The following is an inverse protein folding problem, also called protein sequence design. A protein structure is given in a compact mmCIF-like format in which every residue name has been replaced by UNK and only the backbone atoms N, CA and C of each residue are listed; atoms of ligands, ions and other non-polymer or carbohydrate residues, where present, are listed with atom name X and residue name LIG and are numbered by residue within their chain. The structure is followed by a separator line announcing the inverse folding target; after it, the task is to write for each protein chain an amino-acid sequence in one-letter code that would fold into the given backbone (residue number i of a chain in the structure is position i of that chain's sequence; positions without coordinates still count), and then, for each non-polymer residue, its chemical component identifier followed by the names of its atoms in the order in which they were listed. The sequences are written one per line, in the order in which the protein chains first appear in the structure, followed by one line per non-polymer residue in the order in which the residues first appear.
data_IF_288361833935
#
_entry.id   IF_288361833935
#
_cell.length_a   1.000
_cell.length_b   1.000
_cell.length_c   1.000
_cell.angle_alpha   90.00
_cell.angle_beta   90.00
_cell.angle_gamma   90.00
#
_symmetry.space_group_name_H-M   'P 1'
#
loop_
_entity.id
_entity.type
_entity.pdbx_description
1 polymer ?
#
# COMPACT_ATOMS: atom_id res chain seq x y z
N UNK A 1 -12.97 -28.89 -5.17
CA UNK A 1 -12.32 -29.31 -6.32
C UNK A 1 -11.32 -30.13 -6.97
N UNK A 2 -10.18 -29.75 -6.04
CA UNK A 2 -8.73 -30.22 -6.05
C UNK A 2 -8.67 -31.58 -5.83
N UNK A 3 -9.55 -32.15 -4.96
CA UNK A 3 -9.67 -33.77 -4.04
C UNK A 3 -9.91 -34.50 -5.16
N UNK A 4 -11.23 -34.02 -6.09
CA UNK A 4 -12.26 -35.09 -7.29
C UNK A 4 -10.82 -35.06 -8.03
N UNK A 5 -9.99 -34.03 -8.40
CA UNK A 5 -8.95 -34.58 -10.15
C UNK A 5 -7.84 -34.83 -9.70
N UNK A 6 -7.29 -35.34 -7.78
CA UNK A 6 -6.49 -35.95 -7.48
C UNK A 6 -6.76 -37.41 -7.29
N UNK A 7 -8.14 -37.52 -7.05
CA UNK A 7 -8.77 -39.18 -7.13
C UNK A 7 -8.90 -39.29 -8.92
N UNK A 8 -9.26 -38.74 -9.04
CA UNK A 8 -9.33 -39.03 -11.07
C UNK A 8 -7.97 -39.37 -11.42
N UNK A 9 -6.86 -38.55 -11.43
CA UNK A 9 -5.42 -38.79 -11.50
C UNK A 9 -4.94 -40.61 -10.89
N UNK A 10 -5.58 -40.61 -9.19
CA UNK A 10 -4.96 -41.92 -8.62
C UNK A 10 -5.69 -43.50 -9.32
N UNK A 11 -7.10 -42.72 -10.06
CA UNK A 11 -8.11 -44.19 -10.23
C UNK A 11 -7.46 -44.14 -11.74
N UNK A 12 -6.88 -43.53 -12.61
CA UNK A 12 -6.15 -43.67 -13.87
C UNK A 12 -4.99 -44.14 -14.08
N UNK A 13 -4.46 -43.67 -13.06
CA UNK A 13 -2.64 -44.25 -12.99
C UNK A 13 -3.08 -45.72 -12.57
N UNK A 14 -3.94 -46.24 -11.59
CA UNK A 14 -3.89 -47.64 -11.00
C UNK A 14 -4.66 -48.65 -12.28
N UNK A 15 -5.93 -47.88 -12.99
CA UNK A 15 -5.93 -48.46 -14.42
C UNK A 15 -4.85 -48.90 -15.31
N UNK A 16 -4.53 -47.85 -15.65
CA UNK A 16 -3.32 -48.01 -16.52
C UNK A 16 -2.22 -48.90 -16.08
N UNK A 17 -1.90 -49.17 -14.55
CA UNK A 17 -0.90 -50.22 -14.23
C UNK A 17 -1.58 -51.39 -14.09
N UNK A 18 -2.97 -51.63 -14.06
CA UNK A 18 -3.53 -52.97 -13.63
C UNK A 18 -3.51 -53.38 -15.29
N UNK A 19 -3.64 -52.56 -16.21
CA UNK A 19 -3.90 -53.03 -17.52
C UNK A 19 -2.46 -53.61 -17.97
N UNK A 20 -1.39 -53.01 -17.71
CA UNK A 20 -0.09 -53.18 -18.33
C UNK A 20 0.49 -54.56 -17.73
N UNK A 21 -0.14 -54.88 -16.83
CA UNK A 21 -0.04 -56.19 -15.85
C UNK A 21 -0.59 -57.37 -16.54
N UNK A 22 -1.58 -57.08 -17.15
CA UNK A 22 -2.03 -58.30 -17.78
C UNK A 22 -1.50 -58.37 -19.63
N UNK A 23 -0.94 -57.35 -19.79
CA UNK A 23 0.22 -57.21 -21.36
C UNK A 23 1.53 -58.15 -21.24
N UNK A 24 1.99 -57.66 -19.65
CA UNK A 24 3.48 -57.56 -20.13
C UNK A 24 3.41 -59.66 -19.71
N UNK A 25 2.90 -60.62 -19.97
CA UNK A 25 2.45 -61.83 -19.67
C UNK A 25 3.36 -62.34 -21.18
N UNK A 26 3.13 -61.55 -22.21
CA UNK A 26 3.09 -61.94 -23.88
C UNK A 26 4.68 -61.39 -24.42
N UNK A 27 5.49 -60.51 -23.81
CA UNK A 27 6.58 -59.77 -24.44
C UNK A 27 7.83 -59.29 -23.71
N UNK A 28 8.53 -60.26 -23.73
CA UNK A 28 9.85 -60.68 -22.67
C UNK A 28 11.18 -59.77 -23.97
N UNK A 29 11.03 -58.44 -24.13
CA UNK A 29 12.20 -57.72 -24.71
C UNK A 29 11.84 -55.83 -24.73
N UNK A 30 10.65 -55.90 -24.64
CA UNK A 30 10.63 -54.05 -24.73
C UNK A 30 10.54 -53.66 -22.98
N UNK A 31 10.93 -54.47 -22.05
CA UNK A 31 10.57 -53.97 -20.52
C UNK A 31 11.60 -52.86 -19.82
N UNK A 32 12.89 -52.97 -20.56
CA UNK A 32 13.70 -52.06 -19.70
C UNK A 32 13.55 -50.69 -19.82
N UNK A 33 12.90 -49.94 -21.23
CA UNK A 33 12.38 -48.72 -21.73
C UNK A 33 11.66 -48.23 -21.56
N UNK A 34 10.09 -49.24 -21.02
CA UNK A 34 8.93 -48.94 -20.16
C UNK A 34 9.18 -48.73 -18.41
N UNK A 35 10.24 -49.83 -18.11
CA UNK A 35 10.71 -49.28 -16.70
C UNK A 35 10.89 -47.96 -16.66
N UNK A 36 12.16 -47.80 -16.65
CA UNK A 36 12.52 -45.97 -16.76
C UNK A 36 11.67 -45.19 -16.79
N UNK A 37 10.52 -45.36 -18.25
CA UNK A 37 10.14 -44.28 -18.78
C UNK A 37 9.06 -44.26 -17.31
N UNK A 38 9.09 -44.93 -16.39
CA UNK A 38 7.52 -45.47 -15.55
C UNK A 38 8.61 -44.74 -14.40
N UNK A 39 9.74 -45.01 -13.72
CA UNK A 39 10.60 -44.14 -12.65
C UNK A 39 10.31 -42.75 -13.15
N UNK A 40 10.94 -42.51 -14.01
CA UNK A 40 10.90 -40.95 -14.94
C UNK A 40 9.72 -40.29 -14.00
N UNK A 41 8.76 -41.05 -14.76
CA UNK A 41 7.44 -40.43 -14.33
C UNK A 41 6.68 -40.55 -13.23
N UNK A 42 7.21 -41.31 -11.91
CA UNK A 42 6.96 -41.52 -10.77
C UNK A 42 8.20 -40.22 -9.92
N UNK A 43 9.49 -40.33 -10.58
CA UNK A 43 9.85 -39.29 -9.58
C UNK A 43 10.03 -37.80 -10.28
N UNK A 44 9.19 -37.52 -11.69
CA UNK A 44 8.32 -36.59 -11.94
C UNK A 44 7.06 -36.34 -11.14
N UNK A 45 6.65 -36.72 -10.55
CA UNK A 45 5.55 -36.65 -9.75
C UNK A 45 5.63 -36.70 -7.60
N UNK A 46 6.96 -37.21 -7.44
CA UNK A 46 7.29 -36.86 -6.32
C UNK A 46 8.30 -35.55 -6.69
N UNK A 47 9.21 -35.09 -7.51
CA UNK A 47 9.40 -34.05 -7.88
C UNK A 47 8.21 -32.59 -7.65
N UNK A 48 6.96 -33.36 -8.45
CA UNK A 48 5.66 -32.14 -8.24
C UNK A 48 4.82 -32.53 -6.75
N UNK A 49 5.17 -33.20 -6.11
CA UNK A 49 4.78 -33.23 -4.66
C UNK A 49 5.71 -32.94 -3.79
N UNK A 50 6.94 -32.91 -3.78
CA UNK A 50 7.78 -31.80 -2.77
C UNK A 50 8.26 -30.35 -3.43
N UNK A 51 7.91 -30.18 -4.64
CA UNK A 51 7.13 -28.80 -4.79
C UNK A 51 6.36 -28.32 -4.24
N UNK A 52 4.72 -29.09 -4.14
CA UNK A 52 3.75 -29.13 -4.04
C UNK A 52 3.57 -28.76 -2.12
N UNK A 53 4.63 -29.82 -1.38
CA UNK A 53 4.60 -29.50 -0.20
C UNK A 53 5.98 -28.32 0.80
N UNK A 54 6.29 -28.27 -0.85
CA UNK A 54 7.34 -26.62 -0.34
C UNK A 54 6.48 -25.03 -0.43
N UNK A 55 5.52 -25.16 -1.00
CA UNK A 55 4.32 -24.44 -0.56
C UNK A 55 4.03 -24.53 0.62
N UNK A 56 4.36 -24.54 1.57
CA UNK A 56 4.06 -24.50 2.65
C UNK A 56 3.03 -22.99 3.08
N UNK A 57 2.09 -23.73 3.85
CA UNK A 57 0.77 -23.60 4.08
C UNK A 57 0.79 -21.69 3.91
N UNK A 58 0.02 -21.48 2.67
CA UNK A 58 -0.12 -19.93 2.46
C UNK A 58 -1.26 -19.25 3.29
N UNK A 59 -0.18 -18.43 4.74
CA UNK A 59 -0.90 -17.79 4.71
C UNK A 59 -1.45 -16.52 4.16
N UNK A 60 -2.75 -16.59 3.76
CA UNK A 60 -3.24 -15.62 2.81
C UNK A 60 -4.17 -14.31 3.35
N UNK A 61 -3.13 -13.35 3.30
CA UNK A 61 -3.23 -12.34 3.93
C UNK A 61 -5.32 -12.23 3.39
N UNK A 62 -5.97 -11.68 4.11
CA UNK A 62 -7.80 -11.54 3.67
C UNK A 62 -7.89 -10.81 3.09
N UNK A 63 -7.27 -9.47 3.98
CA UNK A 63 -7.72 -8.39 3.31
C UNK A 63 -6.88 -7.31 3.31
N UNK A 64 -6.36 -6.43 2.79
CA UNK A 64 -5.94 -5.10 3.36
C UNK A 64 -6.65 -3.83 3.34
N UNK A 65 -6.41 -3.44 4.77
CA UNK A 65 -7.36 -2.22 5.48
C UNK A 65 -6.08 -1.30 5.47
N UNK A 66 -6.56 0.44 5.52
CA UNK A 66 -5.64 1.49 5.15
C UNK A 66 -6.07 2.50 5.75
N UNK A 67 -5.48 3.25 6.39
CA UNK A 67 -5.49 4.40 6.63
C UNK A 67 -4.77 5.18 6.32
N UNK A 68 -4.83 6.63 6.59
CA UNK A 68 -4.22 7.57 6.38
C UNK A 68 -4.22 8.80 5.45
N UNK A 69 -3.44 9.47 4.63
CA UNK A 69 -3.23 10.57 4.07
C UNK A 69 -3.48 10.53 2.55
N UNK A 70 -2.99 11.31 1.86
CA UNK A 70 -3.38 11.22 0.49
C UNK A 70 -2.47 10.06 -0.52
N UNK A 71 -1.75 9.98 -0.10
CA UNK A 71 -0.59 8.72 -0.26
C UNK A 71 -1.43 7.60 -0.41
N UNK A 72 -2.36 6.92 0.07
CA UNK A 72 -3.24 5.86 0.27
C UNK A 72 -4.49 6.47 0.07
N UNK A 73 -5.00 7.60 -0.57
CA UNK A 73 -6.61 7.89 -0.53
C UNK A 73 -7.31 7.66 -1.95
N UNK A 74 -7.96 6.60 -2.36
CA UNK A 74 -8.63 6.26 -3.24
C UNK A 74 -10.08 6.64 -3.76
N UNK A 75 -10.44 7.76 -3.06
CA UNK A 75 -11.51 8.96 -3.15
C UNK A 75 -12.25 8.75 -2.17
N UNK A 76 -12.30 8.73 -0.97
CA UNK A 76 -12.62 9.47 -0.01
C UNK A 76 -13.15 10.94 0.22
N UNK A 77 -12.51 11.81 -0.59
CA UNK A 77 -12.76 13.28 -0.49
C UNK A 77 -13.18 13.24 -1.51
N UNK A 78 -14.42 12.68 -2.28
CA UNK A 78 -14.97 13.07 -3.88
C UNK A 78 -16.11 13.61 -3.22
N UNK A 79 -16.83 13.40 -1.99
CA UNK A 79 -18.09 14.01 -1.50
C UNK A 79 -17.70 15.35 -0.48
N UNK A 80 -16.42 15.22 0.33
CA UNK A 80 -16.53 15.81 1.16
C UNK A 80 -16.45 17.30 0.61
N UNK A 81 -16.55 18.66 1.12
CA UNK A 81 -16.69 20.02 1.18
C UNK A 81 -15.44 20.58 1.08
N UNK A 82 -14.46 19.55 0.98
CA UNK A 82 -12.72 20.03 0.90
C UNK A 82 -12.50 20.29 -0.82
N UNK A 83 -11.27 21.22 -0.71
CA UNK A 83 -10.75 21.70 -1.83
C UNK A 83 -9.47 20.04 -2.31
N UNK A 84 -9.52 19.26 -1.65
CA UNK A 84 -8.36 18.74 -1.67
C UNK A 84 -9.17 17.78 -2.13
N UNK A 85 -9.45 17.31 -3.83
CA UNK A 85 -9.55 16.36 -4.20
C UNK A 85 -8.98 16.19 -5.76
N UNK A 86 -8.93 15.15 -5.99
CA UNK A 86 -8.56 14.42 -7.49
C UNK A 86 -9.46 13.81 -8.56
N UNK A 87 -10.60 14.12 -8.36
CA UNK A 87 -11.84 12.88 -9.12
C UNK A 87 -12.11 14.21 -10.03
N UNK A 88 -11.08 14.65 -10.69
CA UNK A 88 -11.42 15.36 -12.35
C UNK A 88 -10.10 15.00 -13.19
N UNK A 89 -10.20 15.39 -14.32
CA UNK A 89 -9.24 15.16 -15.07
C UNK A 89 -7.68 16.61 -15.01
N UNK A 90 -6.67 16.37 -15.06
CA UNK A 90 -5.77 15.23 -15.58
C UNK A 90 -5.32 14.10 -15.01
N UNK A 91 -5.68 13.97 -13.29
CA UNK A 91 -5.87 12.74 -12.47
C UNK A 91 -5.94 11.35 -13.31
N UNK A 92 -5.40 10.37 -12.77
CA UNK A 92 -6.05 9.35 -13.17
C UNK A 92 -6.32 8.69 -14.68
N UNK A 93 -5.28 10.21 -15.31
CA UNK A 93 -5.04 9.56 -16.78
C UNK A 93 -4.31 8.67 -17.38
N UNK A 94 -3.98 7.72 -16.28
CA UNK A 94 -2.90 6.53 -16.41
C UNK A 94 -3.60 5.28 -15.14
N UNK A 95 -4.91 5.90 -14.86
CA UNK A 95 -5.31 4.58 -14.37
C UNK A 95 -6.31 3.63 -15.47
N UNK A 96 -6.29 2.39 -14.59
CA UNK A 96 -7.08 1.40 -15.83
C UNK A 96 -8.56 1.90 -17.07
N UNK A 97 -9.24 2.53 -15.90
CA UNK A 97 -10.40 3.17 -16.92
C UNK A 97 -10.02 4.35 -17.54
N UNK A 98 -8.76 5.27 -17.28
CA UNK A 98 -8.46 6.31 -18.56
C UNK A 98 -9.47 7.69 -17.31
N UNK A 99 -10.43 7.07 -16.19
CA UNK A 99 -10.98 8.27 -15.29
C UNK A 99 -10.45 8.66 -14.32
N UNK A 100 -10.71 9.98 -13.78
CA UNK A 100 -10.27 10.37 -12.49
C UNK A 100 -11.06 9.79 -11.09
N UNK A 101 -10.71 9.20 -10.33
CA UNK A 101 -10.62 8.43 -9.14
C UNK A 101 -10.75 9.12 -7.84
N UNK A 102 -10.39 9.71 -7.89
CA UNK A 102 -10.23 10.87 -6.43
C UNK A 102 -8.49 10.45 -5.65
N UNK A 103 -7.82 9.43 -6.72
CA UNK A 103 -6.50 9.53 -6.49
C UNK A 103 -5.43 10.79 -6.57
N UNK A 104 -5.08 10.73 -5.74
CA UNK A 104 -3.55 12.00 -5.82
C UNK A 104 -2.58 11.25 -6.71
N UNK A 105 -2.68 10.79 -8.01
CA UNK A 105 -1.81 10.38 -8.71
C UNK A 105 -2.28 10.53 -10.32
N UNK A 106 -1.58 10.58 -11.36
CA UNK A 106 -1.50 9.93 -12.90
C UNK A 106 -2.71 8.33 -12.51
N UNK A 107 -2.31 7.81 -11.79
CA UNK A 107 -2.78 6.50 -12.10
C UNK A 107 -3.47 5.78 -10.46
N UNK A 108 -2.40 4.93 -10.56
CA UNK A 108 -2.85 4.04 -8.87
C UNK A 108 -2.15 4.56 -7.73
N UNK A 109 -2.42 4.36 -7.16
CA UNK A 109 -1.85 4.48 -5.48
C UNK A 109 -1.59 3.64 -4.62
N UNK A 110 -0.22 3.45 -3.83
CA UNK A 110 -0.05 2.29 -2.93
C UNK A 110 -0.98 1.12 -2.63
N UNK A 111 -1.84 1.82 -2.20
CA UNK A 111 -3.04 0.91 -1.86
C UNK A 111 -3.73 0.00 -2.79
N UNK A 112 -3.94 0.68 -3.86
CA UNK A 112 -3.41 -0.20 -4.76
C UNK A 112 -2.68 -1.27 -5.53
N UNK A 113 -1.41 -0.92 -5.36
CA UNK A 113 -0.60 -1.21 -5.69
C UNK A 113 -0.28 -2.79 -4.92
N UNK A 114 -0.44 -2.52 -3.54
CA UNK A 114 -0.19 -3.58 -2.38
C UNK A 114 -1.18 -4.42 -2.51
N UNK A 115 -2.54 -4.04 -2.46
CA UNK A 115 -3.42 -4.57 -2.63
C UNK A 115 -3.74 -5.88 -3.88
N UNK A 116 -3.12 -5.61 -5.44
CA UNK A 116 -2.53 -6.22 -6.26
C UNK A 116 -1.31 -7.24 -6.03
N UNK A 117 -0.40 -6.92 -5.62
CA UNK A 117 0.78 -7.69 -5.19
C UNK A 117 0.27 -8.99 -4.25
N UNK A 118 -0.54 -8.34 -3.17
CA UNK A 118 -0.43 -9.21 -2.24
C UNK A 118 -1.96 -10.63 -2.64
N UNK A 119 -2.44 -10.09 -3.95
CA UNK A 119 -3.76 -11.09 -4.73
C UNK A 119 -4.76 -10.76 -4.62
N UNK A 120 -5.44 -9.32 -3.40
CA UNK A 120 -6.98 -9.47 -3.58
C UNK A 120 -7.54 -8.56 -4.45
N UNK A 121 -7.32 -7.71 -4.93
CA UNK A 121 -8.04 -6.82 -6.05
C UNK A 121 -6.61 -6.02 -6.48
N UNK A 122 -7.26 -5.47 -8.09
CA UNK A 122 -6.30 -4.63 -8.88
C UNK A 122 -5.87 -3.21 -8.13
N UNK A 123 -7.50 -2.79 -7.36
CA UNK A 123 -7.49 -1.38 -6.92
C UNK A 123 -8.70 -1.71 -5.74
N UNK A 124 -8.11 -1.23 -4.96
CA UNK A 124 -8.55 -1.12 -3.21
C UNK A 124 -9.79 0.28 -3.00
N UNK A 125 -11.30 -0.37 -2.77
CA UNK A 125 -12.54 1.05 -2.88
C UNK A 125 -11.68 1.46 -1.57
N UNK A 126 -12.22 2.69 -1.87
CA UNK A 126 -12.79 4.15 -0.75
C UNK A 126 -13.56 3.41 -0.34
N UNK A 127 -13.86 3.64 1.75
CA UNK A 127 -14.71 3.43 2.67
C UNK A 127 -16.13 3.89 1.90
N UNK A 128 -15.90 5.38 1.32
CA UNK A 128 -17.02 6.04 1.56
C UNK A 128 -17.84 6.52 0.25
N UNK A 129 -17.18 5.04 -0.64
CA UNK A 129 -18.29 4.82 -2.30
C UNK A 129 -19.38 4.51 -1.69
N UNK A 130 -20.15 5.17 -2.52
CA UNK A 130 -21.78 4.47 -2.39
C UNK A 130 -22.03 3.61 -2.84
N UNK A 131 -21.25 3.03 -4.13
CA UNK A 131 -21.51 2.06 -4.71
C UNK A 131 -20.98 0.75 -4.02
N UNK A 132 -20.07 0.99 -2.68
CA UNK A 132 -19.45 -0.32 -1.95
C UNK A 132 -20.54 -1.54 -1.63
N UNK A 133 -20.17 -2.23 -2.16
CA UNK A 133 -20.86 -4.00 -1.66
C UNK A 133 -20.48 -4.36 -0.88
N UNK A 134 -21.27 -5.12 0.13
CA UNK A 134 -21.08 -5.65 1.60
C UNK A 134 -19.55 -6.52 1.05
N UNK A 135 -19.49 -7.49 0.01
CA UNK A 135 -18.69 -8.57 -0.53
C UNK A 135 -16.95 -7.83 -0.77
N UNK A 136 -17.23 -6.63 -1.02
CA UNK A 136 -15.95 -5.81 -1.35
C UNK A 136 -15.44 -5.86 -0.42
N UNK A 137 -16.21 -5.71 0.90
CA UNK A 137 -15.42 -5.17 2.04
C UNK A 137 -14.58 -6.70 2.49
N UNK A 138 -14.57 -7.11 2.28
CA UNK A 138 -14.18 -8.76 2.50
C UNK A 138 -12.46 -8.70 1.96
N UNK A 139 -12.39 -7.92 1.19
CA UNK A 139 -10.86 -7.73 0.50
C UNK A 139 -10.02 -6.31 1.49
N UNK A 140 -10.52 -5.43 2.42
CA UNK A 140 -10.21 -4.62 2.76
C UNK A 140 -10.95 -3.29 2.12
N UNK A 141 -10.50 -1.96 2.45
CA UNK A 141 -10.94 -1.06 1.39
C UNK A 141 -9.56 0.41 2.49
N UNK A 142 -9.84 1.29 1.62
CA UNK A 142 -9.22 2.24 2.32
C UNK A 142 -10.21 3.47 3.06
N UNK A 143 -9.71 3.71 4.25
CA UNK A 143 -10.07 4.77 5.04
C UNK A 143 -9.85 6.21 5.09
N UNK A 144 -8.27 6.27 4.52
CA UNK A 144 -7.48 7.33 3.64
C UNK A 144 -8.30 8.37 3.53
N UNK A 145 -7.14 9.73 3.61
CA UNK A 145 -8.27 11.00 3.05
C UNK A 145 -7.24 12.19 3.19
N UNK A 146 -7.07 12.26 1.98
CA UNK A 146 -5.91 13.41 1.05
C UNK A 146 -6.38 14.78 1.94
N UNK A 147 -4.86 15.04 2.70
CA UNK A 147 -4.65 16.23 3.39
C UNK A 147 -4.89 16.10 5.25
N UNK A 148 -5.04 14.79 5.07
CA UNK A 148 -5.22 14.45 7.30
C UNK A 148 -3.81 14.29 7.14
N UNK A 149 -3.55 14.47 8.36
CA UNK A 149 -2.30 14.29 9.48
C UNK A 149 -2.84 13.50 11.21
N UNK A 150 -1.86 13.58 11.15
CA UNK A 150 -1.86 12.69 13.19
C UNK A 150 -2.07 14.01 14.05
N UNK A 151 -1.82 15.24 13.69
CA UNK A 151 -2.55 16.88 14.21
C UNK A 151 -3.81 16.56 14.52
N UNK A 152 -4.80 16.49 15.12
CA UNK A 152 -6.12 16.81 15.10
C UNK A 152 -6.52 18.21 13.81
N UNK A 153 -5.68 19.20 14.10
CA UNK A 153 -5.34 20.67 13.35
C UNK A 153 -5.66 20.66 11.69
N UNK A 154 -4.65 19.52 11.51
CA UNK A 154 -4.06 19.12 10.04
C UNK A 154 -5.77 19.10 9.44
N UNK A 155 -6.11 18.02 9.70
CA UNK A 155 -7.61 17.51 9.23
C UNK A 155 -8.48 18.86 9.20
N UNK A 156 -8.98 19.24 10.52
CA UNK A 156 -9.65 20.60 10.80
C UNK A 156 -9.41 21.84 9.51
N UNK A 157 -7.82 21.83 9.44
CA UNK A 157 -7.51 23.52 8.61
C UNK A 157 -8.00 23.01 6.63
N UNK A 158 -7.76 21.46 6.28
CA UNK A 158 -7.83 21.13 5.51
C UNK A 158 -9.41 20.61 4.99
N UNK A 159 -10.22 20.77 5.86
CA UNK A 159 -11.70 20.38 5.82
C UNK A 159 -11.90 19.01 5.14
N UNK A 160 -11.04 17.47 6.37
CA UNK A 160 -10.98 16.61 5.60
C UNK A 160 -11.11 15.48 6.60
N UNK A 161 -11.17 14.09 6.47
CA UNK A 161 -11.20 13.08 7.87
C UNK A 161 -10.24 12.64 8.88
N UNK A 162 -10.41 13.08 9.50
CA UNK A 162 -9.22 12.88 10.63
C UNK A 162 -8.85 11.47 10.46
N UNK A 163 -7.76 11.29 11.09
CA UNK A 163 -6.86 9.18 11.01
C UNK A 163 -7.99 9.31 12.64
N UNK A 164 -8.40 9.97 13.43
CA UNK A 164 -9.44 9.60 14.38
C UNK A 164 -10.85 9.32 13.76
N UNK A 165 -11.43 10.05 12.91
CA UNK A 165 -12.78 9.89 12.48
C UNK A 165 -12.84 8.46 11.55
N UNK A 166 -11.49 8.23 11.00
CA UNK A 166 -10.97 6.49 10.30
C UNK A 166 -11.22 6.04 11.18
N UNK A 167 -10.67 5.91 12.34
CA UNK A 167 -11.35 4.73 13.60
C UNK A 167 -12.96 4.59 13.83
N UNK A 168 -13.47 5.52 13.57
CA UNK A 168 -14.51 5.81 14.17
C UNK A 168 -15.48 4.67 12.25
N UNK A 169 -15.26 5.21 11.17
CA UNK A 169 -15.32 4.62 10.17
C UNK A 169 -14.41 3.08 10.33
N UNK A 170 -14.00 2.76 10.93
CA UNK A 170 -13.38 1.53 10.65
C UNK A 170 -14.30 0.22 11.93
N UNK A 171 -14.78 1.18 12.81
CA UNK A 171 -15.70 0.53 14.05
C UNK A 171 -16.83 0.25 13.24
N UNK A 172 -17.51 1.25 12.48
CA UNK A 172 -18.43 0.70 11.44
C UNK A 172 -18.22 -0.25 10.35
N UNK A 173 -17.24 -0.61 9.62
CA UNK A 173 -16.40 -1.13 8.75
C UNK A 173 -16.70 -2.76 9.49
N UNK A 174 -16.03 -2.76 10.93
CA UNK A 174 -16.39 -4.03 11.54
C UNK A 174 -17.71 -4.36 12.01
N UNK A 175 -18.92 -3.96 12.49
CA UNK A 175 -20.20 -3.76 12.78
C UNK A 175 -20.74 -4.57 11.42
N UNK A 176 -20.12 -3.74 9.80
CA UNK A 176 -21.29 -4.47 8.73
C UNK A 176 -20.46 -5.78 8.17
N UNK A 177 -19.17 -6.22 8.48
CA UNK A 177 -18.87 -7.38 8.50
C UNK A 177 -19.55 -8.63 9.08
N UNK A 178 -19.59 -8.15 10.64
CA UNK A 178 -20.13 -8.91 11.36
C UNK A 178 -21.48 -9.49 11.12
N UNK A 179 -22.11 -8.38 11.22
CA UNK A 179 -24.02 -8.07 10.29
C UNK A 179 -23.97 -9.19 8.80
N UNK A 180 -23.34 -9.37 8.44
CA UNK A 180 -23.40 -9.48 6.88
C UNK A 180 -22.88 -11.18 6.51
N UNK A 181 -21.34 -10.76 7.34
CA UNK A 181 -20.56 -12.69 7.43
C UNK A 181 -20.81 -12.97 8.65
N UNK A 182 -21.41 -12.76 9.36
CA UNK A 182 -21.19 -13.22 10.90
C UNK A 182 -19.92 -12.57 11.86
N UNK A 183 -19.52 -13.20 13.15
CA UNK A 183 -18.81 -12.72 13.50
C UNK A 183 -17.03 -13.53 13.33
N UNK A 184 -17.34 -14.33 13.26
CA UNK A 184 -16.34 -15.59 12.92
C UNK A 184 -15.44 -15.17 11.67
N UNK A 185 -15.89 -14.80 10.63
CA UNK A 185 -15.62 -14.06 9.50
C UNK A 185 -14.71 -12.57 10.17
N UNK A 186 -15.55 -12.09 10.38
CA UNK A 186 -15.09 -10.51 11.40
C UNK A 186 -13.67 -10.42 11.82
N UNK A 187 -13.79 -11.99 12.99
CA UNK A 187 -12.62 -11.61 13.75
C UNK A 187 -11.46 -12.60 12.94
N UNK A 188 -11.43 -13.17 12.05
CA UNK A 188 -10.89 -13.64 11.20
C UNK A 188 -10.20 -12.99 10.25
N UNK A 189 -11.05 -11.79 9.92
CA UNK A 189 -10.29 -10.75 9.15
C UNK A 189 -9.43 -9.64 9.98
N UNK A 190 -9.94 -9.09 11.00
CA UNK A 190 -9.67 -8.74 12.59
C UNK A 190 -7.93 -9.01 12.51
N UNK A 191 -7.96 -10.83 12.86
CA UNK A 191 -6.16 -11.19 12.84
C UNK A 191 -5.41 -11.23 11.74
N UNK A 192 -6.07 -11.91 10.70
CA UNK A 192 -5.22 -12.22 9.86
C UNK A 192 -4.38 -11.37 8.76
N UNK A 193 -5.26 -10.02 8.29
CA UNK A 193 -5.51 -8.96 7.59
C UNK A 193 -4.36 -8.22 7.72
N UNK A 194 -3.49 -7.51 6.81
CA UNK A 194 -2.57 -6.60 6.71
C UNK A 194 -3.34 -5.10 7.30
N UNK A 195 -2.87 -4.46 8.01
CA UNK A 195 -3.38 -2.60 8.25
C UNK A 195 -1.57 -1.62 8.19
N UNK A 196 -2.23 -1.01 6.92
CA UNK A 196 -1.24 -0.07 7.08
C UNK A 196 -1.68 1.30 7.29
N UNK A 197 -0.78 1.73 8.00
CA UNK A 197 -0.79 3.51 8.43
C UNK A 197 -0.07 4.63 7.99
N UNK A 198 -0.66 5.24 7.01
CA UNK A 198 0.43 6.41 6.26
C UNK A 198 0.18 7.65 6.45
N UNK A 199 0.80 8.64 7.34
CA UNK A 199 0.41 9.89 7.75
C UNK A 199 1.62 10.46 7.81
N UNK A 200 1.66 12.29 8.19
CA UNK A 200 2.38 12.90 8.56
C UNK A 200 3.20 13.42 7.75
N UNK A 201 2.54 13.61 6.82
CA UNK A 201 3.32 14.57 5.45
C UNK A 201 2.93 16.04 5.49
N UNK A 202 1.39 15.83 5.80
CA UNK A 202 0.54 17.10 6.01
C UNK A 202 1.20 18.03 7.39
N UNK A 203 0.82 17.29 8.71
CA UNK A 203 1.71 17.59 9.74
C UNK A 203 3.05 18.78 9.59
N UNK A 204 4.07 17.59 9.25
CA UNK A 204 4.71 18.59 8.69
C UNK A 204 5.28 19.56 7.64
N UNK A 205 4.52 19.33 6.39
CA UNK A 205 5.22 20.40 5.36
C UNK A 205 4.15 21.59 5.77
N UNK A 206 2.64 21.72 6.22
CA UNK A 206 1.71 22.65 6.54
C UNK A 206 1.33 23.18 7.81
N UNK A 207 0.96 21.75 8.16
CA UNK A 207 0.33 22.28 10.02
C UNK A 207 1.64 22.95 11.08
N UNK A 208 2.56 22.31 10.64
CA UNK A 208 3.79 22.98 11.75
C UNK A 208 4.26 24.12 11.90
N UNK A 209 3.44 25.06 10.72
CA UNK A 209 4.05 26.46 10.32
C UNK A 209 2.70 27.14 11.78
N UNK A 210 1.31 26.91 12.05
CA UNK A 210 0.40 27.09 12.61
C UNK A 210 0.56 26.88 14.12
N UNK A 211 1.56 25.45 14.07
CA UNK A 211 2.29 24.82 15.66
C UNK A 211 3.00 25.75 15.86
N UNK A 212 3.98 26.53 14.91
CA UNK A 212 5.52 26.91 15.65
C UNK A 212 5.28 27.63 16.75
N UNK A 213 4.38 28.36 17.09
CA UNK A 213 4.11 29.12 18.28
C UNK A 213 4.08 28.31 19.30
N UNK A 214 3.73 26.95 19.36
CA UNK A 214 3.71 26.08 20.84
C UNK A 214 4.37 25.17 20.76
N UNK A 215 5.22 24.61 19.65
CA UNK A 215 6.21 23.47 19.26
C UNK A 215 7.68 24.04 18.79
N UNK A 216 8.52 23.98 19.24
CA UNK A 216 9.88 23.74 18.00
C UNK A 216 9.56 22.79 17.03
N UNK A 217 10.75 23.03 15.93
CA UNK A 217 10.81 21.20 14.84
C UNK A 217 10.62 20.33 15.61
N UNK A 218 11.67 20.07 17.19
CA UNK A 218 11.79 18.57 17.59
C UNK A 218 10.69 18.33 18.24
N UNK A 219 10.13 18.67 19.39
CA UNK A 219 8.97 18.94 20.09
C UNK A 219 7.62 18.53 19.16
N UNK A 220 7.64 19.24 17.85
CA UNK A 220 6.29 18.62 17.15
C UNK A 220 6.54 17.46 16.71
N UNK A 221 7.95 17.60 16.35
CA UNK A 221 8.16 15.68 15.50
C UNK A 221 7.46 14.91 16.29
N UNK A 222 8.13 14.58 17.56
CA UNK A 222 7.82 13.63 18.77
C UNK A 222 6.54 13.55 19.51
N UNK A 223 5.81 14.76 19.23
CA UNK A 223 4.21 14.82 19.18
C UNK A 223 3.51 13.68 18.27
N UNK A 224 4.03 14.38 16.44
CA UNK A 224 3.33 13.47 15.76
C UNK A 224 3.37 11.62 16.12
N UNK A 225 4.97 11.74 16.59
CA UNK A 225 5.55 10.11 16.33
C UNK A 225 4.54 9.23 17.47
N UNK A 226 4.59 10.27 19.14
CA UNK A 226 3.64 9.71 20.25
C UNK A 226 2.31 9.51 19.76
N UNK A 227 1.55 10.39 18.60
CA UNK A 227 0.50 10.77 18.27
C UNK A 227 0.50 9.10 17.18
N UNK A 228 1.15 8.98 16.16
CA UNK A 228 1.11 7.82 15.61
C UNK A 228 0.95 6.36 16.73
N UNK A 229 1.94 6.56 17.53
CA UNK A 229 1.97 5.20 18.55
C UNK A 229 0.51 4.76 19.00
N UNK A 230 -0.04 5.75 19.82
CA UNK A 230 -1.03 5.65 20.01
C UNK A 230 -2.21 5.28 19.22
N UNK A 231 -2.21 5.94 18.09
CA UNK A 231 -3.17 5.48 16.72
C UNK A 231 -3.07 3.86 16.99
N UNK A 232 -1.76 3.49 16.11
CA UNK A 232 -1.72 1.98 16.09
C UNK A 232 -2.44 1.09 17.42
N UNK A 233 -1.82 1.65 18.96
CA UNK A 233 -2.65 1.09 19.94
C UNK A 233 -4.16 1.13 19.65
N UNK A 234 -4.65 2.37 19.26
CA UNK A 234 -6.40 1.73 19.17
C UNK A 234 -6.75 1.13 17.98
N UNK A 235 -6.17 1.16 17.23
CA UNK A 235 -5.92 -0.13 15.73
C UNK A 235 -5.94 -1.49 16.71
N UNK A 236 -4.45 -2.13 17.20
CA UNK A 236 -5.02 -3.13 18.12
C UNK A 236 -6.02 -3.57 18.78
N UNK A 237 -6.40 -2.27 19.69
CA UNK A 237 -7.92 -2.35 20.79
C UNK A 237 -8.93 -3.04 19.89
N UNK A 238 -8.81 -2.85 18.95
CA UNK A 238 -10.37 -2.55 17.97
C UNK A 238 -9.86 -3.79 17.11
N UNK A 239 -8.57 -4.75 17.34
CA UNK A 239 -8.56 -6.52 16.97
C UNK A 239 -7.67 -6.31 15.93
N UNK A 240 -6.72 -5.09 15.34
CA UNK A 240 -5.83 -5.47 14.27
C UNK A 240 -5.12 -6.41 15.19
N UNK A 241 -4.57 -7.46 14.67
CA UNK A 241 -2.92 -8.31 14.55
C UNK A 241 -1.97 -7.88 13.69
N UNK A 242 -1.65 -6.96 12.49
CA UNK A 242 -0.76 -7.29 11.64
C UNK A 242 -0.67 -5.62 11.12
N UNK A 243 0.17 -4.89 11.82
CA UNK A 243 -0.06 -2.98 11.39
C UNK A 243 1.49 -3.36 11.02
N UNK A 244 1.15 -2.37 9.41
CA UNK A 244 2.33 -1.79 9.24
C UNK A 244 2.34 -0.24 8.95
N UNK A 245 3.55 0.30 10.13
CA UNK A 245 2.93 1.99 9.88
C UNK A 245 4.32 2.39 9.22
N UNK A 246 4.40 3.52 8.06
CA UNK A 246 5.30 4.09 7.47
C UNK A 246 5.66 5.07 7.93
N UNK A 247 7.10 5.35 7.84
CA UNK A 247 7.76 6.58 8.00
C UNK A 247 7.59 7.31 7.46
N UNK A 248 7.67 8.99 7.91
CA UNK A 248 7.57 10.18 7.19
C UNK A 248 8.55 10.09 5.90
N UNK A 249 7.80 10.78 5.01
CA UNK A 249 8.53 10.70 3.88
C UNK A 249 9.53 12.46 3.53
N UNK A 250 10.72 12.34 2.71
CA UNK A 250 11.52 13.34 2.66
C UNK A 250 10.66 14.29 1.95
N UNK A 251 9.13 14.70 2.78
CA UNK A 251 8.83 16.41 2.31
C UNK A 251 9.32 17.39 2.15
N UNK A 252 10.73 17.94 2.94
CA UNK A 252 11.53 19.07 2.57
C UNK A 252 12.21 18.68 0.48
N UNK A 253 12.12 17.45 0.14
CA UNK A 253 12.59 17.24 -1.07
C UNK A 253 11.10 17.47 -2.27
N UNK A 254 9.82 17.16 -2.09
CA UNK A 254 8.20 17.71 -2.76
C UNK A 254 8.77 18.68 -3.59
N UNK A 255 8.36 18.91 -4.97
CA UNK A 255 7.82 20.06 -6.12
C UNK A 255 7.70 21.25 -4.90
N UNK A 256 6.82 21.25 -4.29
CA UNK A 256 5.83 22.66 -3.89
C UNK A 256 6.75 23.13 -2.79
N UNK A 257 7.79 22.31 -1.54
CA UNK A 257 8.71 22.57 -0.82
C UNK A 257 9.55 23.43 -1.42
N UNK A 258 10.20 22.61 -2.38
CA UNK A 258 11.11 22.83 -2.85
C UNK A 258 10.99 24.54 -3.80
N UNK A 259 10.47 24.65 -4.19
CA UNK A 259 9.80 25.98 -4.81
C UNK A 259 9.36 27.40 -3.90
N UNK A 260 8.37 27.01 -2.89
CA UNK A 260 8.33 27.69 -1.80
C UNK A 260 9.32 28.35 -0.66
N UNK A 261 10.08 27.23 -0.19
CA UNK A 261 11.36 27.18 0.91
C UNK A 261 12.80 26.68 0.28
N UNK A 262 12.78 26.38 -0.83
CA UNK A 262 14.53 25.64 -1.26
C UNK A 262 14.33 26.69 -2.34
N UNK A 263 14.19 27.95 -2.17
CA UNK A 263 14.87 28.92 -3.14
C UNK A 263 14.53 28.80 -4.47
N UNK A 264 14.20 30.32 -4.63
CA UNK A 264 13.80 30.82 -5.83
C UNK A 264 14.58 30.22 -7.01
N UNK A 265 15.92 30.47 -6.91
CA UNK A 265 16.51 29.38 -8.02
C UNK A 265 17.06 28.54 -8.62
N UNK A 266 17.75 28.19 -7.24
CA UNK A 266 18.10 26.74 -6.51
C UNK A 266 17.41 25.60 -6.43
N UNK A 267 15.92 25.95 -6.22
CA UNK A 267 15.01 25.25 -5.76
C UNK A 267 15.36 23.80 -5.00
N UNK A 268 16.11 24.02 -3.75
CA UNK A 268 17.02 22.50 -3.14
C UNK A 268 15.75 21.74 -2.09
N UNK A 269 16.57 20.77 -2.03
CA UNK A 269 15.21 20.27 -1.04
C UNK A 269 15.54 20.69 0.51
N UNK A 270 14.24 21.27 0.79
CA UNK A 270 14.46 22.02 2.60
C UNK A 270 15.19 21.11 3.50
N UNK A 271 16.42 21.77 3.71
CA UNK A 271 16.63 20.50 5.30
C UNK A 271 16.26 20.81 6.37
N UNK A 272 15.75 21.82 6.82
CA UNK A 272 14.80 22.14 7.88
C UNK A 272 13.60 20.86 8.19
N UNK A 273 12.42 20.61 7.02
CA UNK A 273 11.70 20.05 6.98
C UNK A 273 12.01 18.55 6.97
N UNK A 274 13.40 17.98 6.28
CA UNK A 274 13.44 16.82 6.05
C UNK A 274 14.30 16.30 7.50
N UNK A 275 15.19 17.47 8.04
CA UNK A 275 15.01 16.86 9.37
C UNK A 275 14.04 16.71 10.45
N UNK A 276 12.89 17.63 10.11
CA UNK A 276 11.76 17.04 11.01
C UNK A 276 11.13 15.67 10.66
N UNK A 277 11.02 15.48 9.51
CA UNK A 277 11.04 13.70 8.88
C UNK A 277 11.91 12.73 9.95
N UNK A 278 13.20 13.25 9.82
CA UNK A 278 13.97 12.54 10.43
C UNK A 278 13.74 12.28 11.91
N UNK A 279 13.88 13.33 12.46
CA UNK A 279 13.17 13.31 13.75
C UNK A 279 12.01 12.24 14.36
N UNK A 280 10.66 12.77 13.07
CA UNK A 280 9.87 11.60 13.38
C UNK A 280 10.39 10.07 13.32
N UNK A 281 10.97 9.90 12.56
CA UNK A 281 11.47 8.60 11.96
C UNK A 281 12.24 7.76 13.10
N UNK A 282 13.37 8.86 13.89
CA UNK A 282 13.92 8.43 14.89
C UNK A 282 13.36 7.96 16.22
N UNK A 283 12.21 8.39 16.23
CA UNK A 283 11.34 8.68 17.00
C UNK A 283 10.38 7.48 17.24
N UNK A 284 9.93 7.27 16.06
CA UNK A 284 8.50 6.13 15.71
C UNK A 284 9.31 4.59 15.44
N UNK A 285 10.53 4.72 15.24
CA UNK A 285 10.87 3.53 14.87
C UNK A 285 10.99 2.49 16.23
N UNK A 286 11.88 2.83 17.69
CA UNK A 286 11.86 2.35 18.77
C UNK A 286 10.93 2.35 19.43
N UNK A 287 9.78 2.76 19.16
CA UNK A 287 8.77 3.35 19.74
C UNK A 287 7.67 1.87 19.32
N UNK A 288 7.52 1.64 18.24
CA UNK A 288 6.50 0.70 17.12
C UNK A 288 7.25 -0.41 17.66
N UNK A 289 9.24 -0.83 17.75
CA UNK A 289 9.64 -2.25 18.12
C UNK A 289 9.41 -2.11 19.36
N UNK A 290 8.82 -1.00 20.63
CA UNK A 290 8.78 -1.32 21.75
C UNK A 290 7.15 -1.87 21.86
N UNK A 291 6.31 -1.48 21.01
CA UNK A 291 5.07 -1.77 20.89
C UNK A 291 4.50 -3.10 20.92
N UNK A 292 5.62 -3.63 19.44
CA UNK A 292 5.35 -5.31 19.30
C UNK A 292 5.87 -6.30 20.02
N UNK A 293 7.25 -5.16 21.16
CA UNK A 293 7.31 -6.75 22.46
C UNK A 293 6.23 -6.68 23.12
N UNK A 294 5.09 -5.24 23.14
CA UNK A 294 4.09 -5.43 23.94
C UNK A 294 2.83 -5.83 24.16
N UNK A 295 2.60 -5.62 22.72
CA UNK A 295 1.34 -6.47 22.06
C UNK A 295 1.56 -7.67 21.36
N UNK A 296 0.40 -8.67 21.60
CA UNK A 296 0.86 -9.90 21.15
C UNK A 296 -0.21 -9.84 19.13
N UNK A 297 1.17 -9.65 18.36
CA UNK A 297 0.41 -9.46 17.16
C UNK A 297 1.97 -9.13 16.00
N UNK A 298 2.12 -8.38 15.03
CA UNK A 298 3.29 -7.95 14.09
C UNK A 298 2.96 -6.25 13.79
N UNK A 299 3.67 -5.62 14.44
CA UNK A 299 4.09 -3.64 14.26
C UNK A 299 5.01 -3.98 13.70
N UNK A 300 5.09 -3.30 12.67
CA UNK A 300 6.19 -3.30 11.79
C UNK A 300 6.64 -1.27 11.16
N UNK A 301 7.62 -0.65 11.17
CA UNK A 301 7.46 0.23 11.81
C UNK A 301 8.68 -0.27 9.59
N UNK A 302 7.53 0.79 8.26
CA UNK A 302 8.02 0.31 7.49
C UNK A 302 8.80 1.79 6.57
N UNK A 303 10.03 1.90 6.67
CA UNK A 303 11.07 2.84 5.82
C UNK A 303 10.77 3.14 4.07
N UNK A 304 10.03 4.25 4.18
CA UNK A 304 9.63 4.74 2.63
C UNK A 304 11.02 5.84 2.65
N UNK A 305 11.04 6.48 3.68
CA UNK A 305 12.28 8.03 3.53
C UNK A 305 12.88 7.51 2.73
N UNK A 306 14.34 6.55 2.90
CA UNK A 306 15.68 6.52 2.28
C UNK A 306 15.42 6.00 0.86
N UNK A 307 14.19 5.25 0.66
CA UNK A 307 13.90 4.51 -0.99
C UNK A 307 13.60 6.09 -1.72
N UNK A 308 12.51 6.78 -1.21
CA UNK A 308 11.75 8.05 -2.04
C UNK A 308 13.00 9.53 -2.12
N UNK A 309 14.44 9.11 -1.25
CA UNK A 309 15.11 9.98 -1.06
C UNK A 309 15.90 9.56 -1.95
N UNK A 310 16.37 8.19 -2.22
CA UNK A 310 17.73 7.96 -3.14
C UNK A 310 16.79 8.45 -4.19
N UNK A 311 15.78 7.81 -4.67
CA UNK A 311 15.21 8.02 -5.89
C UNK A 311 15.22 9.56 -6.31
N UNK A 312 14.84 10.21 -5.40
CA UNK A 312 15.48 11.77 -5.79
C UNK A 312 17.03 12.37 -6.04
N UNK A 313 17.47 11.69 -5.52
CA UNK A 313 19.01 12.34 -5.23
C UNK A 313 19.84 11.49 -6.74
N UNK A 314 18.77 10.38 -7.17
CA UNK A 314 19.90 9.64 -8.31
C UNK A 314 18.73 9.10 -9.11
N UNK A 315 17.95 10.02 -9.68
CA UNK A 315 16.63 9.28 -10.82
C UNK A 315 16.84 8.46 -11.71
N UNK A 316 18.04 8.64 -12.51
CA UNK A 316 18.46 7.94 -13.50
C UNK A 316 18.75 6.35 -12.95
N UNK A 317 19.11 6.16 -11.61
CA UNK A 317 19.06 4.69 -11.33
C UNK A 317 18.09 3.93 -11.39
N UNK A 318 16.73 4.44 -11.39
CA UNK A 318 15.37 4.30 -11.26
C UNK A 318 14.57 4.45 -12.72
N UNK A 319 15.03 4.67 -13.67
CA UNK A 319 14.54 5.15 -14.78
C UNK A 319 13.61 6.56 -15.05
N UNK A 320 14.02 7.03 -13.95
CA UNK A 320 13.00 8.65 -14.14
C UNK A 320 14.11 9.74 -14.67
N UNK A 321 13.72 10.86 -14.72
CA UNK A 321 14.58 12.31 -15.51
C UNK A 321 14.75 13.12 -15.22
N UNK A 322 13.25 13.23 -14.27
CA UNK A 322 12.62 14.34 -13.79
C UNK A 322 12.46 14.37 -11.87
N UNK A 323 13.02 14.87 -11.30
CA UNK A 323 12.39 14.64 -10.09
C UNK A 323 12.58 15.99 -9.27
N UNK A 324 12.43 16.76 -9.78
CA UNK A 324 12.51 18.52 -8.79
C UNK A 324 11.18 19.20 -9.08
N UNK A 325 10.19 18.17 -9.56
CA UNK A 325 9.17 19.37 -10.28
C UNK A 325 7.88 17.99 -10.79
N UNK A 326 6.65 18.38 -10.58
CA UNK A 326 5.50 17.02 -11.10
C UNK A 326 5.46 17.34 -12.44
N UNK A 327 4.90 16.11 -13.31
CA UNK A 327 4.28 16.21 -14.11
C UNK A 327 3.13 17.15 -14.91
N UNK A 328 2.02 17.13 -13.90
CA UNK A 328 0.97 18.32 -13.80
C UNK A 328 1.14 19.93 -13.73
N UNK A 329 0.47 20.43 -14.27
CA UNK A 329 0.46 21.91 -14.65
C UNK A 329 1.95 22.36 -14.81
N UNK A 330 2.29 23.42 -13.98
CA UNK A 330 3.11 24.24 -13.70
C UNK A 330 4.63 23.00 -12.71
N UNK A 331 3.90 21.69 -12.46
CA UNK A 331 4.93 20.96 -12.00
C UNK A 331 5.59 21.29 -10.47
N UNK A 332 5.02 22.86 -10.32
CA UNK A 332 5.85 23.86 -9.22
C UNK A 332 4.91 23.86 -7.63
N UNK A 333 4.59 24.34 -7.76
CA UNK A 333 3.42 24.69 -7.25
C UNK A 333 1.74 23.94 -7.77
N UNK A 334 1.07 23.39 -8.52
CA UNK A 334 -0.34 22.83 -9.24
C UNK A 334 -0.61 21.32 -8.12
N UNK A 335 -1.50 21.40 -7.35
CA UNK A 335 -2.27 20.33 -6.93
C UNK A 335 -3.25 20.43 -6.53
N UNK A 336 -3.96 19.73 -6.58
CA UNK A 336 -5.33 19.45 -6.62
C UNK A 336 -5.93 20.66 -7.49
N UNK A 337 -6.71 21.21 -7.30
CA UNK A 337 -7.37 22.05 -8.77
C UNK A 337 -6.54 22.95 -9.65
N UNK A 338 -5.12 22.97 -8.70
CA UNK A 338 -4.14 23.76 -9.84
C UNK A 338 -3.67 23.28 -11.38
N UNK A 339 -3.86 21.77 -10.80
CA UNK A 339 -3.43 20.76 -11.77
C UNK A 339 -5.03 20.24 -12.34
N UNK A 340 -5.57 20.91 -13.42
CA UNK A 340 -6.43 20.66 -13.96
C UNK A 340 -6.81 21.04 -16.00
N UNK A 341 -7.16 20.57 -16.31
CA UNK A 341 -7.37 20.38 -17.86
C UNK A 341 -6.95 22.05 -18.64
N UNK A 342 -7.35 23.05 -18.02
CA UNK A 342 -6.82 24.42 -18.22
C UNK A 342 -5.68 24.62 -18.21
N UNK A 343 -4.61 23.70 -18.02
CA UNK A 343 -3.63 23.95 -17.49
C UNK A 343 -2.47 23.60 -18.51
N UNK A 344 -2.30 24.05 -19.63
CA UNK A 344 -1.48 23.81 -21.02
C UNK A 344 -0.15 22.80 -20.68
N UNK A 345 0.43 22.93 -19.00
CA UNK A 345 1.86 22.44 -19.19
C UNK A 345 2.02 21.40 -18.93
N UNK A 346 0.80 20.19 -18.68
CA UNK A 346 1.05 19.10 -18.31
C UNK A 346 1.86 18.05 -19.37
N UNK A 347 2.82 17.59 -18.40
CA UNK A 347 3.84 16.55 -19.19
C UNK A 347 3.23 15.11 -20.51
N UNK A 348 3.83 14.94 -20.92
CA UNK A 348 3.35 14.19 -22.37
C UNK A 348 3.42 12.14 -21.64
N UNK A 349 4.67 12.57 -20.91
CA UNK A 349 4.79 11.36 -20.36
C UNK A 349 5.04 11.39 -19.13
N UNK A 350 4.56 10.81 -18.03
CA UNK A 350 4.61 10.88 -16.53
C UNK A 350 5.11 10.10 -16.13
N UNK A 351 5.43 8.50 -17.26
CA UNK A 351 6.50 7.97 -16.15
C UNK A 351 8.13 8.22 -16.62
N UNK A 352 8.57 9.38 -16.84
CA UNK A 352 10.13 10.19 -16.85
C UNK A 352 10.14 10.80 -15.79
N UNK A 353 8.53 11.35 -14.80
CA UNK A 353 8.91 12.09 -13.53
C UNK A 353 8.51 10.67 -12.36
N UNK A 354 9.26 11.40 -11.31
CA UNK A 354 8.88 10.89 -10.10
C UNK A 354 7.56 11.24 -9.24
N UNK A 355 7.65 12.83 -9.57
CA UNK A 355 5.90 13.35 -9.20
C UNK A 355 4.87 13.67 -10.10
N UNK A 356 4.05 13.51 -9.37
CA UNK A 356 3.04 13.85 -10.75
C UNK A 356 2.53 15.52 -10.37
N UNK A 357 1.63 15.82 -9.23
CA UNK A 357 1.60 17.48 -9.13
C UNK A 357 2.92 17.48 -8.23
N UNK A 358 2.80 18.83 -7.81
CA UNK A 358 3.90 19.96 -6.82
C UNK A 358 4.23 18.72 -5.42
N UNK A 359 3.53 17.81 -5.29
CA UNK A 359 3.50 16.93 -3.94
C UNK A 359 3.62 15.14 -4.16
N UNK A 360 2.94 15.26 -4.72
CA UNK A 360 2.27 13.47 -4.96
C UNK A 360 2.95 12.64 -6.11
N UNK A 361 3.89 11.32 -6.09
CA UNK A 361 4.70 10.79 -6.87
C UNK A 361 3.61 9.88 -7.82
N UNK A 362 4.17 9.85 -9.22
CA UNK A 362 3.58 9.23 -10.18
C UNK A 362 3.02 7.56 -9.71
N UNK A 363 2.09 7.04 -10.45
CA UNK A 363 2.11 5.64 -10.34
C UNK A 363 3.18 4.96 -10.60
N UNK A 364 3.96 4.97 -11.48
CA UNK A 364 5.11 4.59 -11.45
C UNK A 364 6.64 4.53 -10.90
N UNK A 365 6.35 5.89 -10.01
CA UNK A 365 7.40 5.72 -8.81
C UNK A 365 6.42 5.25 -7.11
N UNK A 366 5.23 5.39 -7.28
CA UNK A 366 4.77 4.86 -6.78
C UNK A 366 5.02 3.03 -6.70
N UNK A 367 4.86 2.39 -7.49
CA UNK A 367 5.10 0.96 -8.12
C UNK A 367 6.88 0.73 -7.39
N UNK A 368 7.78 1.73 -7.58
CA UNK A 368 8.92 1.65 -6.99
C UNK A 368 9.32 1.49 -5.92
N UNK A 369 8.49 2.58 -5.06
CA UNK A 369 8.50 2.11 -4.03
C UNK A 369 7.78 0.75 -3.17
N UNK A 370 6.75 0.57 -3.94
CA UNK A 370 6.06 -0.95 -3.15
C UNK A 370 6.36 -1.83 -3.32
N UNK A 371 7.19 -2.17 -4.95
CA UNK A 371 8.24 -2.88 -5.11
C UNK A 371 9.53 -3.44 -4.25
N UNK A 372 9.96 -2.31 -3.60
CA UNK A 372 10.69 -2.16 -2.78
C UNK A 372 10.73 -2.60 -1.06
N UNK A 373 9.10 -2.28 -0.94
CA UNK A 373 8.71 -2.14 0.31
C UNK A 373 8.58 -3.67 0.44
N UNK A 374 8.29 -4.27 -0.51
CA UNK A 374 7.28 -5.80 -0.66
C UNK A 374 8.56 -6.67 -0.40
N UNK A 375 9.52 -6.39 -1.28
CA UNK A 375 10.90 -7.19 -1.00
C UNK A 375 11.64 -6.94 0.13
N UNK A 376 11.15 -6.72 0.67
CA UNK A 376 12.05 -5.99 2.23
C UNK A 376 10.74 -6.51 3.56
N UNK A 377 9.77 -6.78 3.49
CA UNK A 377 8.55 -6.55 4.53
C UNK A 377 7.68 -7.80 4.15
N UNK A 378 7.36 -7.91 3.16
CA UNK A 378 6.02 -8.84 2.84
C UNK A 378 6.40 -9.99 3.83
N UNK A 379 7.55 -10.71 3.90
CA UNK A 379 7.88 -11.99 4.91
C UNK A 379 7.29 -12.12 6.17
N UNK A 380 7.80 -10.81 6.70
CA UNK A 380 7.18 -10.16 8.23
C UNK A 380 5.86 -10.54 8.42
N UNK A 381 4.91 -10.28 7.03
CA UNK A 381 3.81 -10.05 7.75
C UNK A 381 2.39 -11.50 6.94
N UNK A 382 3.58 -12.29 6.14
CA UNK A 382 3.08 -13.32 5.80
C UNK A 382 3.40 -14.72 6.74
#
# INVERSE_FOLDING_TARGET
KFNKFKQYIYTYVLKFVKHNNILSKQVNKSNKTMKLQMIWLALILIAIETNATKLGNNVTIPALIVFGDSIMDTGNNNNLPTLLKCNFPPYGKDFPSGFATGRFSDGRVPSDLIAEKLGLAKTLPAYMNANLKPKDLLKGVTFASGGTGYDPLTAKIMSVISVWDQLKYFKEYISKIKKHFGEERAQSILDHSFFLVVSSSNDLAHTYMAQSHRYDRKSYANFLADSAVKFVRELYNLGARKIGVFSAVPVGCVPLQRTVLGGMLTRGCVKPLNNMAKQFNTRLSPALESLDKELDGIILYIDVYDTLFDMIQHPKKYGFEVADRGCCGSGSLAISYMCNTLNPFTCSNSSSYIFWDSYHPTERAYQVIVDNLLDKYLSKVI
#
